data_IF_140300672550
#
_entry.id   IF_140300672550
#
_cell.length_a   1.000
_cell.length_b   1.000
_cell.length_c   1.000
_cell.angle_alpha   90.00
_cell.angle_beta   90.00
_cell.angle_gamma   90.00
#
_symmetry.space_group_name_H-M   'P 1'
#
loop_
_entity.id
_entity.type
_entity.pdbx_description
1 polymer ?
#
# COMPACT_ATOMS: atom_id res chain seq x y z
N UNK A 1 -38.98 -61.88 -20.33
CA UNK A 1 -37.89 -62.04 -19.58
C UNK A 1 -38.22 -60.22 -19.32
N UNK A 2 -38.68 -60.23 -17.66
CA UNK A 2 -38.76 -59.22 -17.40
C UNK A 2 -37.32 -58.59 -16.43
N UNK A 3 -36.56 -57.53 -16.84
CA UNK A 3 -35.33 -56.93 -16.18
C UNK A 3 -35.67 -56.02 -15.41
N UNK A 4 -35.46 -56.36 -13.91
CA UNK A 4 -35.62 -55.79 -12.52
C UNK A 4 -34.36 -54.82 -12.61
N UNK A 5 -34.18 -53.60 -13.49
CA UNK A 5 -33.62 -52.14 -12.84
C UNK A 5 -33.46 -52.18 -11.32
N UNK A 6 -32.02 -52.45 -10.66
CA UNK A 6 -32.01 -51.97 -9.14
C UNK A 6 -31.76 -50.68 -9.47
N UNK A 7 -32.42 -49.33 -8.40
CA UNK A 7 -32.05 -48.31 -8.49
C UNK A 7 -30.67 -47.68 -8.00
N UNK A 8 -30.33 -48.22 -6.90
CA UNK A 8 -29.42 -48.48 -5.96
C UNK A 8 -28.00 -48.25 -6.80
N UNK A 9 -27.86 -48.79 -7.67
CA UNK A 9 -26.63 -48.36 -8.41
C UNK A 9 -26.53 -47.18 -9.29
N UNK A 10 -27.64 -46.61 -9.87
CA UNK A 10 -27.39 -45.15 -10.09
C UNK A 10 -27.54 -44.12 -9.16
N UNK A 11 -28.25 -44.59 -7.71
CA UNK A 11 -27.88 -43.16 -7.14
C UNK A 11 -26.57 -43.17 -6.37
N UNK A 12 -25.79 -44.37 -6.37
CA UNK A 12 -24.46 -44.96 -6.09
C UNK A 12 -23.23 -43.94 -6.83
N UNK A 13 -23.69 -44.19 -8.51
CA UNK A 13 -22.83 -43.38 -9.83
C UNK A 13 -23.11 -41.88 -9.58
N UNK A 14 -24.60 -41.38 -9.38
CA UNK A 14 -24.59 -39.78 -9.33
C UNK A 14 -24.12 -39.11 -7.71
N UNK A 15 -23.66 -40.03 -6.57
CA UNK A 15 -23.15 -39.15 -6.08
C UNK A 15 -21.58 -39.28 -5.92
N UNK A 16 -20.96 -40.65 -6.81
CA UNK A 16 -19.63 -40.49 -6.85
C UNK A 16 -19.05 -39.34 -7.99
N UNK A 17 -19.83 -39.46 -8.85
CA UNK A 17 -19.52 -38.20 -10.33
C UNK A 17 -19.61 -36.75 -9.60
N UNK A 18 -20.66 -36.62 -8.45
CA UNK A 18 -20.99 -35.04 -7.68
C UNK A 18 -19.25 -34.78 -6.77
N UNK A 19 -19.35 -35.43 -5.93
CA UNK A 19 -17.61 -35.58 -5.03
C UNK A 19 -16.47 -35.22 -6.06
N UNK A 20 -16.76 -35.94 -7.51
CA UNK A 20 -15.51 -35.76 -8.31
C UNK A 20 -15.33 -34.51 -9.07
N UNK A 21 -16.48 -33.53 -9.14
CA UNK A 21 -16.48 -32.83 -9.98
C UNK A 21 -16.08 -31.38 -9.47
N UNK A 22 -16.05 -31.33 -8.10
CA UNK A 22 -15.57 -30.03 -7.30
C UNK A 22 -14.45 -30.08 -7.08
N UNK A 23 -13.65 -29.96 -8.34
CA UNK A 23 -12.11 -29.14 -8.46
C UNK A 23 -12.13 -27.88 -8.06
N UNK A 24 -11.06 -27.68 -6.79
CA UNK A 24 -11.10 -26.04 -6.22
C UNK A 24 -10.25 -25.38 -7.28
N UNK A 25 -11.47 -24.56 -7.98
CA UNK A 25 -11.43 -23.69 -8.86
C UNK A 25 -11.02 -22.29 -7.08
N UNK A 26 -9.35 -22.05 -7.45
CA UNK A 26 -8.93 -20.91 -6.31
C UNK A 26 -9.36 -19.98 -6.83
N UNK A 27 -10.56 -19.27 -6.39
CA UNK A 27 -10.69 -18.06 -6.46
C UNK A 27 -10.36 -17.21 -5.30
N UNK A 28 -9.43 -16.06 -6.16
CA UNK A 28 -8.49 -15.18 -5.34
C UNK A 28 -9.19 -14.48 -4.47
N UNK A 29 -9.05 -13.33 -3.34
CA UNK A 29 -8.97 -12.18 -3.22
C UNK A 29 -7.93 -11.37 -2.80
N UNK A 30 -7.29 -10.52 -3.68
CA UNK A 30 -5.96 -9.92 -3.92
C UNK A 30 -5.70 -8.68 -4.19
N UNK A 31 -4.55 -8.15 -3.15
CA UNK A 31 -4.20 -6.65 -3.44
C UNK A 31 -3.15 -6.51 -3.11
N UNK A 32 -2.40 -5.38 -4.06
CA UNK A 32 -1.01 -4.71 -3.77
C UNK A 32 -0.90 -3.19 -4.20
N UNK A 33 0.02 -2.69 -3.17
CA UNK A 33 0.58 -0.92 -3.11
C UNK A 33 1.89 -1.36 -3.27
N UNK A 34 2.58 -0.89 -4.35
CA UNK A 34 3.69 -0.45 -4.43
C UNK A 34 4.12 1.26 -4.27
N UNK A 35 5.12 1.92 -4.06
CA UNK A 35 5.44 3.25 -3.95
C UNK A 35 6.90 3.04 -4.37
N UNK A 36 7.52 3.61 -5.58
CA UNK A 36 8.54 4.21 -5.69
C UNK A 36 8.92 5.55 -5.92
N UNK A 37 9.89 6.25 -5.19
CA UNK A 37 10.34 7.47 -5.06
C UNK A 37 11.86 7.69 -5.42
N UNK A 38 12.16 8.64 -6.09
CA UNK A 38 13.16 8.95 -6.84
C UNK A 38 13.41 10.44 -6.88
N UNK A 39 14.41 10.49 -7.29
CA UNK A 39 14.96 12.12 -7.93
C UNK A 39 14.80 13.02 -6.96
N UNK A 40 14.61 12.67 -5.62
CA UNK A 40 13.50 13.99 -4.46
C UNK A 40 14.52 14.72 -4.18
N UNK A 41 14.04 16.19 -3.94
CA UNK A 41 14.58 17.30 -3.79
C UNK A 41 14.56 18.11 -2.59
N UNK A 42 14.75 18.49 -1.91
CA UNK A 42 14.48 19.69 -1.23
C UNK A 42 15.59 20.56 -1.04
N UNK A 43 14.61 22.27 -2.00
CA UNK A 43 16.17 22.83 -2.35
C UNK A 43 15.78 24.38 -1.68
N UNK A 44 16.26 24.87 -0.69
CA UNK A 44 16.82 26.12 0.09
C UNK A 44 16.66 26.85 -1.15
N UNK A 45 15.42 28.20 -1.01
CA UNK A 45 15.32 29.06 -1.63
C UNK A 45 15.42 30.32 -0.77
N UNK A 46 16.65 30.82 -1.61
CA UNK A 46 16.87 32.47 -1.27
C UNK A 46 16.70 33.64 -2.00
N UNK A 47 15.85 34.61 -1.92
CA UNK A 47 15.45 35.66 -2.98
C UNK A 47 14.67 35.24 -4.47
N UNK A 48 14.58 33.68 -4.42
CA UNK A 48 13.88 33.19 -5.19
C UNK A 48 15.05 32.30 -6.19
N UNK A 49 16.54 32.11 -5.47
CA UNK A 49 17.16 31.31 -6.62
C UNK A 49 17.56 30.00 -5.33
N UNK A 50 18.23 29.39 -6.06
CA UNK A 50 18.42 27.85 -5.23
C UNK A 50 19.49 28.48 -4.36
N UNK A 51 19.75 28.14 -3.06
CA UNK A 51 21.25 28.84 -2.40
C UNK A 51 21.50 27.89 -0.95
N UNK A 52 22.10 26.79 -1.50
CA UNK A 52 22.55 25.89 -0.41
C UNK A 52 23.74 26.05 0.72
N UNK A 53 24.46 27.24 0.04
CA UNK A 53 25.84 27.81 0.96
C UNK A 53 24.74 29.07 1.61
N UNK A 54 23.59 29.47 1.66
CA UNK A 54 23.42 30.82 2.53
C UNK A 54 23.32 30.42 4.24
N UNK A 55 23.95 31.27 4.65
CA UNK A 55 24.09 31.43 6.02
C UNK A 55 22.70 31.14 7.08
N UNK A 56 21.57 31.88 6.14
CA UNK A 56 20.15 31.95 6.41
C UNK A 56 19.29 30.72 6.50
N UNK A 57 19.68 29.92 5.75
CA UNK A 57 19.33 28.66 5.93
C UNK A 57 19.90 27.73 6.56
N UNK A 58 19.87 26.68 7.99
CA UNK A 58 20.75 25.54 7.75
C UNK A 58 19.45 24.25 8.23
N UNK A 59 20.46 23.35 7.76
CA UNK A 59 19.53 21.85 7.54
C UNK A 59 20.07 21.11 8.50
N UNK A 60 19.38 20.47 9.79
CA UNK A 60 19.65 19.37 10.43
C UNK A 60 19.88 18.37 9.52
N UNK A 61 20.87 17.24 10.16
CA UNK A 61 20.79 15.66 9.73
C UNK A 61 19.56 14.50 9.90
N UNK A 62 18.55 14.34 8.88
CA UNK A 62 17.62 13.76 8.85
C UNK A 62 17.63 12.28 9.76
N UNK A 63 16.24 12.50 9.96
CA UNK A 63 16.12 10.99 10.84
C UNK A 63 14.90 10.53 9.87
N UNK A 64 15.22 9.64 9.27
CA UNK A 64 14.35 8.33 9.00
C UNK A 64 14.03 7.14 9.28
N UNK A 65 12.76 6.90 9.56
CA UNK A 65 11.87 5.54 9.48
C UNK A 65 11.46 4.50 8.73
N UNK A 66 11.77 3.54 8.55
CA UNK A 66 10.97 2.61 7.78
C UNK A 66 10.11 1.93 8.35
N UNK A 67 8.91 0.87 8.09
CA UNK A 67 8.43 -0.26 8.52
C UNK A 67 7.74 -1.28 7.99
N UNK A 68 7.61 -2.27 8.26
CA UNK A 68 7.10 -3.30 7.11
C UNK A 68 6.34 -4.26 8.43
N UNK A 69 5.11 -4.68 7.96
CA UNK A 69 4.42 -5.48 8.61
C UNK A 69 3.46 -6.49 7.72
N UNK A 70 2.87 -7.70 8.05
CA UNK A 70 1.95 -8.41 7.73
C UNK A 70 1.06 -8.43 8.80
N UNK A 71 -0.05 -9.65 8.44
CA UNK A 71 -0.82 -9.87 9.16
C UNK A 71 -1.65 -11.21 8.30
N UNK A 72 -1.97 -12.56 8.62
CA UNK A 72 -2.57 -13.72 7.73
C UNK A 72 -3.29 -14.26 9.10
N UNK A 73 -4.56 -14.66 9.16
CA UNK A 73 -5.78 -15.02 9.81
C UNK A 73 -5.21 -14.78 11.45
N UNK A 74 -5.31 -13.27 11.96
CA UNK A 74 -4.71 -13.49 13.01
C UNK A 74 -3.36 -14.00 13.69
N UNK A 75 -2.08 -13.94 12.90
CA UNK A 75 -0.48 -13.89 13.07
C UNK A 75 -0.13 -12.99 12.67
N UNK A 76 0.85 -12.46 13.34
CA UNK A 76 1.42 -11.37 12.30
C UNK A 76 2.83 -11.02 12.67
N UNK A 77 3.85 -9.97 12.16
CA UNK A 77 4.88 -9.56 12.70
C UNK A 77 5.25 -8.15 11.81
N UNK A 78 5.88 -7.33 12.79
CA UNK A 78 6.11 -6.22 12.32
C UNK A 78 7.93 -6.36 12.33
N UNK A 79 8.50 -5.20 11.64
CA UNK A 79 9.82 -4.60 11.61
C UNK A 79 9.65 -3.50 11.73
N UNK A 80 11.18 -2.59 12.48
CA UNK A 80 11.07 -1.09 12.27
C UNK A 80 12.79 -0.70 12.33
N UNK A 81 12.92 -0.10 11.33
CA UNK A 81 14.59 0.55 10.79
C UNK A 81 14.12 1.86 10.86
N UNK A 82 15.75 2.58 12.15
CA UNK A 82 15.48 3.94 12.17
C UNK A 82 17.16 4.44 11.95
N UNK A 83 16.79 5.46 11.33
CA UNK A 83 18.52 6.32 11.42
C UNK A 83 18.65 6.83 9.85
N UNK A 84 19.66 6.85 9.15
CA UNK A 84 20.18 7.33 8.07
C UNK A 84 20.16 6.10 7.27
N UNK A 85 19.32 6.03 5.91
CA UNK A 85 18.67 5.12 5.59
C UNK A 85 18.01 3.80 6.02
N UNK A 86 17.06 4.07 6.66
CA UNK A 86 16.55 2.59 6.95
C UNK A 86 15.93 1.47 6.19
N UNK A 87 16.30 0.16 6.24
CA UNK A 87 16.13 -0.77 6.09
C UNK A 87 15.25 -1.65 6.88
N UNK A 88 13.65 -1.77 6.68
CA UNK A 88 12.94 -2.40 7.27
C UNK A 88 12.57 -3.97 6.81
N UNK A 89 13.19 -4.63 7.08
CA UNK A 89 13.99 -6.43 7.10
C UNK A 89 12.10 -6.56 6.34
N UNK A 90 11.71 -7.19 5.16
CA UNK A 90 10.74 -7.57 4.78
C UNK A 90 9.94 -9.02 5.71
N UNK A 91 9.08 -8.16 6.23
CA UNK A 91 7.76 -9.13 6.45
C UNK A 91 6.77 -9.82 5.96
N UNK A 92 6.90 -11.21 6.29
CA UNK A 92 5.45 -12.15 5.10
C UNK A 92 5.38 -13.28 5.86
N UNK A 93 4.34 -14.07 5.56
CA UNK A 93 3.47 -15.40 6.58
C UNK A 93 3.02 -15.87 4.91
N UNK A 94 2.76 -17.18 5.16
CA UNK A 94 2.56 -18.12 3.93
C UNK A 94 3.36 -18.14 2.61
N UNK A 95 4.28 -17.26 2.52
CA UNK A 95 5.67 -17.42 1.46
C UNK A 95 6.41 -17.08 2.24
N UNK A 96 7.71 -17.56 1.97
CA UNK A 96 8.98 -16.86 2.31
C UNK A 96 9.41 -15.97 1.28
N UNK A 97 10.22 -15.13 1.70
CA UNK A 97 10.66 -13.51 1.04
C UNK A 97 11.87 -13.18 1.42
N UNK A 98 12.33 -13.09 0.70
CA UNK A 98 14.02 -11.88 1.28
C UNK A 98 13.43 -10.89 1.01
N UNK A 99 14.94 -9.85 2.23
CA UNK A 99 14.60 -8.50 1.88
C UNK A 99 14.55 -8.31 0.53
N UNK A 100 14.39 -6.93 0.27
CA UNK A 100 14.43 -6.52 -1.00
C UNK A 100 14.63 -7.38 -2.20
N UNK A 101 13.58 -7.97 -1.88
CA UNK A 101 13.28 -9.11 -3.56
C UNK A 101 12.46 -8.55 -4.33
N UNK A 102 13.83 -7.66 -5.78
CA UNK A 102 13.56 -6.98 -6.28
C UNK A 102 13.79 -7.58 -7.65
N UNK A 103 13.65 -6.97 -8.55
CA UNK A 103 13.66 -6.85 -10.10
C UNK A 103 13.85 -5.51 -11.08
N UNK A 104 15.57 -4.89 -10.79
CA UNK A 104 15.69 -3.60 -10.86
C UNK A 104 15.35 -2.67 -9.58
N UNK A 105 14.19 -1.40 -10.10
CA UNK A 105 13.60 -0.96 -8.89
C UNK A 105 12.17 -1.38 -8.57
N UNK A 106 11.64 -2.61 -8.74
CA UNK A 106 10.38 -3.21 -8.44
C UNK A 106 10.55 -4.15 -7.88
N UNK A 107 9.45 -4.52 -6.42
CA UNK A 107 9.54 -5.50 -5.80
C UNK A 107 8.74 -6.81 -6.89
N UNK A 108 9.68 -7.53 -6.59
CA UNK A 108 8.57 -8.85 -7.12
C UNK A 108 7.97 -9.48 -6.52
N UNK A 109 6.35 -9.16 -7.58
CA UNK A 109 4.96 -9.55 -7.20
C UNK A 109 5.28 -11.06 -7.29
N UNK A 110 4.37 -11.62 -6.19
CA UNK A 110 3.37 -13.09 -5.97
C UNK A 110 2.47 -13.39 -6.83
N UNK A 111 1.51 -12.29 -6.86
CA UNK A 111 0.55 -12.32 -7.89
C UNK A 111 -0.48 -13.12 -7.30
N UNK A 112 -2.39 -12.50 -7.62
CA UNK A 112 -3.06 -13.56 -7.88
C UNK A 112 -2.73 -14.87 -7.46
N UNK A 113 -3.75 -16.04 -6.70
CA UNK A 113 -3.83 -17.31 -7.39
C UNK A 113 -2.67 -18.44 -6.46
N UNK A 114 -1.45 -17.41 -5.78
CA UNK A 114 -0.68 -18.06 -4.93
C UNK A 114 -1.87 -18.78 -4.03
N UNK A 115 -1.08 -19.10 -2.84
CA UNK A 115 -2.19 -19.76 -1.81
C UNK A 115 -2.00 -18.66 -0.85
N UNK A 116 -2.65 -18.34 0.53
CA UNK A 116 -2.73 -17.67 1.35
C UNK A 116 -1.54 -16.80 1.86
N UNK A 117 -1.38 -15.64 1.35
CA UNK A 117 -0.43 -15.13 2.12
C UNK A 117 -0.55 -13.78 2.18
N UNK A 118 0.52 -13.21 2.72
CA UNK A 118 0.74 -11.48 2.94
C UNK A 118 2.10 -11.33 2.98
N UNK A 119 2.37 -9.94 2.82
CA UNK A 119 3.75 -9.59 2.99
C UNK A 119 3.77 -7.62 2.91
N UNK A 120 5.07 -7.55 3.36
CA UNK A 120 5.32 -5.63 3.39
C UNK A 120 7.06 -5.77 3.87
N UNK A 121 7.48 -4.85 2.87
CA UNK A 121 8.79 -4.25 2.91
C UNK A 121 8.79 -2.49 2.55
N UNK A 122 9.98 -1.82 3.25
CA UNK A 122 10.24 -0.37 3.28
C UNK A 122 11.79 -0.40 3.20
N UNK A 123 11.86 0.50 2.62
CA UNK A 123 13.29 1.08 2.29
C UNK A 123 13.83 2.42 1.95
N UNK A 124 14.33 3.14 2.56
CA UNK A 124 15.06 4.08 2.06
C UNK A 124 16.66 4.16 1.45
N UNK A 125 16.50 4.38 0.33
CA UNK A 125 17.82 3.81 -0.23
C UNK A 125 18.89 5.02 -0.86
N UNK A 126 18.07 6.26 -0.56
CA UNK A 126 19.16 7.37 -0.22
C UNK A 126 18.22 8.92 0.37
N UNK A 127 18.94 9.81 0.97
CA UNK A 127 18.53 10.64 1.64
C UNK A 127 19.41 11.72 0.78
N UNK A 128 19.12 13.14 0.94
CA UNK A 128 19.62 14.67 0.59
C UNK A 128 20.52 14.93 1.63
N UNK A 129 21.90 15.00 1.50
CA UNK A 129 23.15 15.46 2.42
C UNK A 129 23.86 15.94 1.53
N UNK A 130 23.67 16.73 0.80
CA UNK A 130 24.37 17.53 -0.27
C UNK A 130 23.52 18.34 -1.32
N UNK A 131 24.00 19.68 -2.26
CA UNK A 131 23.04 20.17 -2.72
C UNK A 131 22.56 18.84 -4.41
N UNK A 132 23.62 17.92 -4.42
CA UNK A 132 23.54 17.22 -5.89
C UNK A 132 22.97 15.81 -4.92
N UNK A 133 23.09 15.32 -4.26
CA UNK A 133 22.34 14.17 -3.32
C UNK A 133 20.95 14.20 -3.74
N UNK A 134 20.17 13.28 -4.53
CA UNK A 134 18.76 12.64 -4.57
C UNK A 134 18.41 11.78 -3.51
N UNK A 135 17.14 12.15 -2.69
CA UNK A 135 15.98 11.29 -1.94
C UNK A 135 15.59 10.41 -3.13
N UNK A 136 15.62 9.48 -2.34
CA UNK A 136 15.01 8.17 -3.08
C UNK A 136 14.61 6.90 -1.69
N UNK A 137 13.39 6.21 -2.28
CA UNK A 137 12.85 5.57 -0.86
C UNK A 137 12.16 4.44 -1.86
N UNK A 138 11.99 3.04 -1.26
CA UNK A 138 10.56 2.45 -2.30
C UNK A 138 9.67 1.43 -1.01
N UNK A 139 8.72 1.26 -1.57
CA UNK A 139 7.83 0.08 0.18
C UNK A 139 6.73 -0.25 -1.16
N UNK A 140 6.20 -1.72 -0.31
CA UNK A 140 5.47 -2.24 -1.46
C UNK A 140 4.95 -3.13 -0.45
N UNK A 141 3.49 -3.64 -0.78
CA UNK A 141 2.81 -4.56 0.30
C UNK A 141 1.86 -5.33 -0.79
N UNK A 142 1.76 -6.88 -0.50
CA UNK A 142 0.52 -7.86 -1.23
C UNK A 142 0.36 -8.48 -0.11
N UNK A 143 -1.40 -8.94 -0.66
CA UNK A 143 -2.05 -9.79 0.00
C UNK A 143 -2.79 -10.71 -0.90
N UNK A 144 -3.00 -11.72 -0.76
CA UNK A 144 -3.63 -12.87 -1.17
C UNK A 144 -4.13 -13.98 -0.05
N UNK A 145 -5.60 -14.47 -0.73
CA UNK A 145 -6.42 -15.02 -0.47
C UNK A 145 -7.44 -15.98 -1.03
N UNK A 146 -6.38 -17.26 -1.26
CA UNK A 146 -7.02 -18.30 -2.08
C UNK A 146 -7.73 -19.63 -1.45
N UNK A 147 -8.62 -18.75 -0.27
CA UNK A 147 -9.32 -20.06 0.33
C UNK A 147 -10.02 -18.74 1.91
N UNK A 148 -10.71 -19.69 2.43
CA UNK A 148 -11.47 -18.53 3.25
C UNK A 148 -10.33 -17.86 4.49
N UNK A 149 -10.27 -16.70 4.35
CA UNK A 149 -9.18 -16.22 5.06
C UNK A 149 -9.17 -14.71 5.36
N UNK A 150 -8.05 -14.08 6.24
CA UNK A 150 -7.84 -12.27 5.89
C UNK A 150 -6.25 -12.34 5.79
N UNK A 151 -5.87 -11.57 5.22
CA UNK A 151 -4.63 -11.11 4.86
C UNK A 151 -4.99 -9.18 4.61
N UNK A 152 -3.60 -8.85 5.68
CA UNK A 152 -2.98 -7.52 5.53
C UNK A 152 -1.54 -7.62 5.60
N UNK A 153 -1.02 -6.07 5.22
CA UNK A 153 0.26 -5.75 5.22
C UNK A 153 0.00 -4.24 5.20
N UNK A 154 1.42 -3.74 5.63
CA UNK A 154 1.82 -2.09 5.92
C UNK A 154 3.38 -2.00 5.36
N UNK A 155 3.30 -1.34 4.59
CA UNK A 155 4.89 -0.75 4.32
C UNK A 155 4.71 1.07 4.55
N UNK A 156 5.60 1.61 5.29
CA UNK A 156 5.59 3.14 5.46
C UNK A 156 7.17 3.07 5.56
N UNK A 157 7.54 4.73 5.07
CA UNK A 157 8.51 5.08 5.15
C UNK A 157 8.80 6.46 5.15
N UNK A 158 8.86 7.35 6.47
CA UNK A 158 8.71 8.66 7.19
C UNK A 158 10.31 8.91 7.27
N UNK A 159 10.62 10.32 7.58
CA UNK A 159 11.25 11.35 7.47
C UNK A 159 11.36 12.24 8.04
N UNK A 160 12.24 12.80 8.96
CA UNK A 160 11.78 14.37 9.77
C UNK A 160 13.08 14.95 10.04
N UNK A 161 13.46 15.86 9.55
CA UNK A 161 14.27 16.70 9.55
C UNK A 161 13.98 18.19 10.32
N UNK A 162 14.79 19.10 11.09
CA UNK A 162 14.93 20.30 10.98
C UNK A 162 15.57 21.25 10.36
N UNK A 163 14.85 22.70 9.83
CA UNK A 163 15.23 23.21 9.05
C UNK A 163 15.33 24.65 10.11
N UNK A 164 16.56 25.31 9.95
CA UNK A 164 16.48 26.56 11.25
C UNK A 164 16.62 27.56 9.95
N UNK A 165 16.26 28.56 10.03
CA UNK A 165 15.87 30.06 9.50
C UNK A 165 16.88 30.97 10.53
N UNK A 166 18.06 31.41 9.65
CA UNK A 166 18.83 31.95 11.06
C UNK A 166 18.60 33.48 10.78
N UNK A 167 18.80 34.49 11.85
CA UNK A 167 19.07 35.27 11.86
C UNK A 167 20.92 35.57 11.82
N UNK A 168 20.67 36.55 11.05
CA UNK A 168 22.83 37.33 10.50
C UNK A 168 22.63 38.48 10.72
N UNK A 169 24.19 39.01 10.74
CA UNK A 169 24.37 40.10 10.37
C UNK A 169 24.01 41.01 8.88
N UNK A 170 23.61 40.34 8.11
CA UNK A 170 22.79 40.48 6.70
C UNK A 170 21.45 40.56 6.84
N UNK A 171 20.98 40.01 7.91
CA UNK A 171 19.10 40.19 7.75
C UNK A 171 19.00 38.89 8.27
N UNK A 172 17.69 38.52 8.08
CA UNK A 172 16.77 37.10 8.72
C UNK A 172 15.54 36.90 7.70
N UNK A 173 15.57 35.46 6.92
CA UNK A 173 14.35 35.25 6.69
C UNK A 173 12.88 35.76 6.59
N UNK A 174 12.43 36.35 5.63
CA UNK A 174 11.09 37.18 5.39
C UNK A 174 11.59 38.74 6.65
N UNK A 175 11.86 39.66 6.53
CA UNK A 175 12.53 40.58 7.07
C UNK A 175 12.37 41.95 5.34
N UNK A 176 11.71 41.26 4.73
CA UNK A 176 11.37 42.41 3.88
C UNK A 176 12.25 42.22 2.48
N UNK A 177 13.61 42.13 3.11
CA UNK A 177 15.07 42.43 2.24
C UNK A 177 15.71 40.65 1.85
N UNK A 178 15.29 40.41 2.39
CA UNK A 178 15.75 38.54 2.04
C UNK A 178 14.26 37.81 2.59
N UNK A 179 13.93 37.05 1.13
CA UNK A 179 12.54 36.00 1.31
C UNK A 179 13.48 34.39 1.32
N UNK A 180 12.67 33.36 2.20
CA UNK A 180 13.36 32.44 2.14
C UNK A 180 12.31 31.47 1.72
N UNK A 181 12.27 30.60 1.08
CA UNK A 181 11.18 29.23 1.34
C UNK A 181 11.99 28.17 0.97
N UNK A 182 10.91 26.94 1.24
CA UNK A 182 11.70 25.60 1.01
C UNK A 182 10.92 25.00 -0.78
N UNK A 183 11.88 24.63 -1.55
CA UNK A 183 10.88 23.95 -2.72
C UNK A 183 11.10 22.34 -2.41
N UNK A 184 10.11 21.68 -3.01
CA UNK A 184 9.70 20.21 -3.41
C UNK A 184 9.91 19.70 -4.67
N UNK A 185 11.22 18.61 -4.89
CA UNK A 185 10.32 18.07 -6.45
C UNK A 185 10.93 16.74 -5.76
N UNK A 186 9.81 15.71 -6.53
CA UNK A 186 10.52 14.67 -6.67
C UNK A 186 9.58 14.25 -7.58
N UNK A 187 10.21 12.07 -7.87
CA UNK A 187 9.43 11.90 -9.17
C UNK A 187 8.83 10.67 -8.66
N UNK A 188 7.65 10.23 -8.66
CA UNK A 188 7.09 8.88 -8.46
C UNK A 188 6.25 7.91 -9.32
N UNK A 189 6.35 6.78 -8.69
CA UNK A 189 5.97 5.88 -10.18
C UNK A 189 4.61 4.57 -8.89
N UNK A 190 3.80 5.37 -8.35
CA UNK A 190 2.25 4.57 -7.84
C UNK A 190 1.60 3.36 -8.59
N UNK A 191 2.05 2.35 -7.66
CA UNK A 191 1.20 1.37 -8.22
C UNK A 191 0.02 0.81 -7.12
N UNK A 192 -1.35 0.38 -7.72
CA UNK A 192 -2.43 0.13 -6.77
C UNK A 192 -3.13 -1.27 -7.79
N UNK A 193 -3.52 -2.94 -7.40
CA UNK A 193 -4.35 -2.80 -7.89
C UNK A 193 -5.09 -4.00 -6.32
N UNK A 194 -6.37 -3.95 -6.71
CA UNK A 194 -7.20 -4.48 -6.28
C UNK A 194 -8.40 -5.68 -6.92
N UNK A 195 -8.39 -6.68 -6.47
CA UNK A 195 -8.87 -8.22 -7.58
C UNK A 195 -9.74 -8.95 -7.05
N UNK A 196 -10.84 -8.92 -7.24
CA UNK A 196 -11.46 -10.13 -6.16
C UNK A 196 -12.22 -10.75 -7.69
N UNK A 197 -11.83 -12.16 -7.60
CA UNK A 197 -11.90 -13.40 -8.84
C UNK A 197 -13.25 -13.68 -9.13
N UNK A 198 -13.50 -13.87 -10.11
CA UNK A 198 -15.16 -13.98 -10.59
C UNK A 198 -15.88 -15.43 -10.34
N UNK A 199 -14.88 -16.42 -9.65
CA UNK A 199 -15.67 -17.25 -9.12
C UNK A 199 -15.30 -17.73 -7.16
N UNK A 200 -14.81 -16.36 -6.93
CA UNK A 200 -15.49 -16.07 -5.25
C UNK A 200 -16.54 -15.87 -5.33
N UNK A 201 -17.76 -16.72 -5.32
CA UNK A 201 -19.01 -16.64 -5.19
C UNK A 201 -19.81 -15.71 -4.44
N UNK A 202 -20.40 -15.09 -5.19
CA UNK A 202 -21.32 -13.82 -4.63
C UNK A 202 -21.50 -13.79 -3.03
N UNK A 203 -20.33 -13.41 -2.34
CA UNK A 203 -20.45 -13.24 -1.06
C UNK A 203 -20.00 -11.74 -0.22
N UNK A 204 -21.16 -11.01 -0.02
CA UNK A 204 -20.69 -9.85 0.24
C UNK A 204 -19.82 -9.40 1.44
N UNK A 205 -19.06 -10.25 2.49
CA UNK A 205 -18.42 -10.24 2.82
C UNK A 205 -16.92 -10.36 2.52
N UNK A 206 -16.20 -11.25 0.93
CA UNK A 206 -15.43 -11.06 0.87
C UNK A 206 -15.08 -9.65 0.17
N UNK A 207 -13.55 -9.02 0.13
CA UNK A 207 -13.36 -7.63 -0.56
C UNK A 207 -11.63 -7.86 -0.78
N UNK A 208 -11.43 -6.75 -1.49
CA UNK A 208 -9.80 -6.90 -1.65
C UNK A 208 -9.29 -5.18 -1.74
N UNK A 209 -8.59 -4.46 -1.19
CA UNK A 209 -8.18 -3.22 -1.14
C UNK A 209 -6.92 -2.89 -0.84
N UNK A 210 -6.50 -1.87 -1.74
CA UNK A 210 -4.93 -1.14 -1.47
C UNK A 210 -5.16 0.16 -1.52
N UNK A 211 -4.27 1.14 -0.54
CA UNK A 211 -3.88 2.73 -0.50
C UNK A 211 -2.89 2.37 -0.67
N UNK A 212 -2.59 4.01 -0.88
CA UNK A 212 -1.36 4.70 -1.00
C UNK A 212 -1.81 6.22 -0.02
N UNK A 213 -1.06 6.44 0.61
CA UNK A 213 -0.69 8.05 1.72
C UNK A 213 0.42 8.35 1.33
N UNK A 214 0.16 9.95 1.05
CA UNK A 214 1.99 10.72 0.98
C UNK A 214 1.70 12.01 1.59
N UNK A 215 2.19 11.95 2.49
CA UNK A 215 2.21 13.92 2.75
C UNK A 215 3.80 14.40 3.06
N UNK A 216 3.76 15.82 2.92
CA UNK A 216 4.72 16.98 3.35
C UNK A 216 4.28 17.76 4.11
N UNK A 217 4.91 17.86 5.28
CA UNK A 217 4.37 19.02 6.43
C UNK A 217 5.64 19.77 6.70
N UNK A 218 5.78 21.23 6.72
CA UNK A 218 6.39 21.95 7.58
C UNK A 218 5.79 23.12 8.77
N UNK A 219 6.21 22.39 9.99
CA UNK A 219 5.69 23.27 11.38
C UNK A 219 6.82 23.77 12.25
N UNK A 220 6.46 25.34 12.28
CA UNK A 220 7.20 26.09 12.86
C UNK A 220 7.50 25.32 14.39
N UNK A 221 8.57 25.21 15.11
CA UNK A 221 8.97 24.31 16.76
C UNK A 221 8.30 25.45 17.63
N UNK A 222 7.34 25.01 18.53
CA UNK A 222 6.38 25.46 19.13
C UNK A 222 4.87 25.78 18.51
N UNK A 223 4.91 25.74 17.13
CA UNK A 223 3.55 25.81 16.32
C UNK A 223 2.56 24.48 16.58
N UNK A 224 1.04 24.70 16.94
CA UNK A 224 0.49 23.17 16.76
C UNK A 224 0.04 22.71 15.17
N UNK A 225 -0.33 23.79 14.41
CA UNK A 225 -0.70 24.16 12.74
C UNK A 225 0.74 24.40 12.31
N UNK A 226 0.61 23.10 10.71
CA UNK A 226 1.92 23.41 10.06
C UNK A 226 1.49 24.70 8.77
N UNK A 227 2.44 25.81 9.00
CA UNK A 227 3.31 26.47 8.37
C UNK A 227 2.69 25.95 6.71
N UNK A 228 3.09 24.71 6.34
CA UNK A 228 2.82 24.83 5.50
C UNK A 228 2.53 22.58 5.12
N UNK A 229 1.25 22.17 4.60
CA UNK A 229 0.77 21.07 4.13
C UNK A 229 0.91 20.45 2.90
N UNK A 230 1.35 19.33 1.96
CA UNK A 230 1.12 19.29 0.96
C UNK A 230 0.52 17.90 1.10
N UNK A 231 -0.44 17.10 0.40
CA UNK A 231 -0.94 15.88 -0.22
C UNK A 231 -1.30 16.07 -1.73
N UNK A 232 -0.49 15.67 -2.24
CA UNK A 232 -0.73 15.17 -3.71
C UNK A 232 -1.87 14.71 -4.11
N UNK A 233 -2.51 14.93 -4.84
CA UNK A 233 -4.11 14.70 -5.10
C UNK A 233 -4.12 14.22 -6.65
N UNK A 234 -3.36 14.71 -7.31
CA UNK A 234 -3.32 14.68 -8.82
C UNK A 234 -4.39 15.66 -9.58
N UNK A 235 -4.53 17.29 -8.87
CA UNK A 235 -5.39 17.81 -9.19
C UNK A 235 -4.88 19.36 -8.70
N UNK A 236 -4.75 20.28 -9.19
CA UNK A 236 -5.33 21.71 -8.53
C UNK A 236 -5.68 21.65 -7.09
N UNK A 237 -4.95 21.25 -6.15
CA UNK A 237 -5.17 21.72 -4.39
C UNK A 237 -4.27 21.08 -3.73
N UNK A 238 -4.73 20.55 -2.81
CA UNK A 238 -4.42 19.73 -1.58
C UNK A 238 -3.19 19.94 -0.73
N UNK A 239 -2.27 21.36 -1.30
CA UNK A 239 -1.74 22.58 -0.72
C UNK A 239 -2.10 23.35 0.42
N UNK A 240 -1.32 23.81 1.52
CA UNK A 240 -1.72 24.95 2.40
C UNK A 240 -0.17 25.57 2.59
N UNK A 241 -0.12 26.28 2.46
CA UNK A 241 0.61 27.75 2.78
C UNK A 241 2.17 27.43 1.73
N UNK A 242 1.63 27.09 0.74
CA UNK A 242 2.74 26.94 -0.75
C UNK A 242 1.90 27.00 -2.11
N UNK A 243 2.72 26.86 -3.13
CA UNK A 243 2.13 26.56 -4.32
C UNK A 243 2.41 25.41 -4.87
N UNK A 244 1.93 24.55 -5.83
CA UNK A 244 2.01 23.45 -6.54
C UNK A 244 2.27 23.90 -7.62
N UNK A 245 2.90 23.47 -8.33
CA UNK A 245 3.83 23.45 -9.80
C UNK A 245 4.12 22.71 -10.43
N UNK A 246 3.60 21.35 -9.85
CA UNK A 246 3.43 19.53 -10.47
C UNK A 246 2.42 18.80 -10.04
N UNK A 247 1.94 18.43 -10.15
CA UNK A 247 1.00 17.38 -9.42
C UNK A 247 0.02 15.98 -10.41
N UNK A 248 1.07 15.71 -11.26
CA UNK A 248 0.97 14.72 -12.26
C UNK A 248 -0.28 13.15 -11.95
N UNK A 249 -0.52 12.88 -10.43
CA UNK A 249 -1.23 11.55 -10.13
C UNK A 249 -1.36 11.90 -8.69
N UNK A 250 -2.37 10.82 -8.36
CA UNK A 250 -2.72 11.36 -7.16
C UNK A 250 -1.88 10.38 -6.08
N UNK A 251 -1.00 10.64 -5.32
CA UNK A 251 -0.21 9.52 -3.84
C UNK A 251 -1.45 9.55 -2.88
N UNK A 252 -2.45 10.09 -3.03
CA UNK A 252 -3.32 9.88 -1.46
C UNK A 252 -4.63 9.66 -2.12
N UNK A 253 -4.66 7.84 -2.27
CA UNK A 253 -5.69 7.42 -3.36
C UNK A 253 -5.98 5.88 -2.84
N UNK A 254 -6.77 4.64 -2.79
CA UNK A 254 -7.48 3.34 -2.86
C UNK A 254 -8.14 3.23 -4.13
N UNK A 255 -8.25 1.98 -4.01
CA UNK A 255 -8.37 0.64 -5.02
C UNK A 255 -9.64 -0.18 -4.23
N UNK A 256 -10.81 -0.33 -4.33
CA UNK A 256 -11.20 -1.72 -3.81
C UNK A 256 -12.45 -2.38 -4.92
N UNK A 257 -12.04 -3.81 -4.56
CA UNK A 257 -12.77 -4.82 -5.24
C UNK A 257 -14.17 -4.92 -4.31
N UNK A 258 -15.32 -5.18 -4.36
CA UNK A 258 -16.46 -5.67 -3.55
C UNK A 258 -17.10 -6.34 -4.00
N UNK A 259 -17.53 -6.92 -5.50
CA UNK A 259 -17.99 -7.30 -6.57
C UNK A 259 -16.96 -8.66 -7.17
N UNK A 260 -17.66 -10.08 -6.89
CA UNK A 260 -16.74 -10.78 -7.73
C UNK A 260 -16.83 -10.73 -9.19
N UNK A 261 -15.36 -10.37 -9.48
CA UNK A 261 -14.86 -10.26 -11.34
C UNK A 261 -14.30 -8.49 -10.73
N UNK A 262 -14.46 -7.81 -10.16
CA UNK A 262 -13.38 -6.38 -9.81
C UNK A 262 -12.12 -6.63 -10.30
N UNK A 263 -11.63 -5.81 -10.72
CA UNK A 263 -10.38 -5.52 -11.08
C UNK A 263 -10.20 -4.20 -11.20
N UNK A 264 -9.42 -3.64 -10.05
CA UNK A 264 -9.98 -1.95 -9.98
C UNK A 264 -8.26 -1.84 -9.84
N UNK A 265 -7.46 -1.74 -11.15
CA UNK A 265 -5.94 -0.73 -11.00
C UNK A 265 -6.11 0.30 -10.90
N UNK A 266 -4.85 1.31 -10.27
CA UNK A 266 -4.93 2.87 -10.26
C UNK A 266 -3.74 3.00 -10.30
N UNK A 267 -3.21 4.32 -11.27
CA UNK A 267 -1.92 4.20 -11.98
C UNK A 267 -1.38 3.73 -13.46
N UNK A 268 -0.55 4.14 -13.15
CA UNK A 268 0.48 3.29 -14.50
C UNK A 268 0.61 1.99 -14.62
N UNK A 269 0.44 0.97 -15.57
CA UNK A 269 1.13 -0.65 -15.37
C UNK A 269 2.27 -0.69 -14.55
N UNK A 270 2.40 -1.67 -13.85
CA UNK A 270 3.18 -1.75 -12.83
C UNK A 270 4.75 -2.02 -13.99
N UNK A 271 5.81 -1.52 -13.18
CA UNK A 271 6.88 -2.07 -13.53
C UNK A 271 7.31 -1.16 -15.29
N UNK A 272 6.06 -0.10 -15.58
CA UNK A 272 6.31 0.28 -16.07
C UNK A 272 7.91 1.43 -16.72
N UNK A 273 8.79 1.70 -15.27
CA UNK A 273 9.07 2.86 -15.15
C UNK A 273 8.99 4.34 -15.62
N UNK A 274 7.31 4.50 -16.01
CA UNK A 274 6.87 6.27 -16.19
C UNK A 274 6.69 6.34 -14.42
N UNK A 275 7.16 7.24 -14.44
CA UNK A 275 7.53 8.60 -12.93
C UNK A 275 6.47 9.41 -13.56
N UNK A 276 5.23 9.84 -12.69
CA UNK A 276 4.84 11.04 -12.58
C UNK A 276 5.30 11.97 -11.52
N UNK A 277 5.64 13.15 -12.01
CA UNK A 277 6.45 14.26 -11.80
C UNK A 277 5.40 15.22 -10.55
N UNK A 278 5.96 15.75 -9.41
CA UNK A 278 5.88 16.27 -8.36
C UNK A 278 6.17 17.49 -8.21
N UNK A 279 6.04 18.58 -7.99
CA UNK A 279 6.52 19.70 -7.31
C UNK A 279 5.92 20.65 -6.47
N UNK A 280 6.52 20.91 -5.56
CA UNK A 280 5.62 22.24 -4.43
C UNK A 280 6.87 23.38 -4.21
N UNK A 281 6.36 24.43 -3.66
CA UNK A 281 7.16 25.45 -2.62
C UNK A 281 6.21 25.78 -1.50
N UNK A 282 6.82 26.48 -0.76
CA UNK A 282 6.60 26.95 0.81
C UNK A 282 6.33 28.62 0.28
N UNK A 283 5.24 29.31 0.81
CA UNK A 283 5.18 30.71 0.72
C UNK A 283 6.67 31.38 1.80
N UNK A 284 6.78 32.81 1.38
CA UNK A 284 8.27 33.03 2.40
C UNK A 284 7.92 32.69 3.63
N UNK A 285 9.49 32.40 4.68
CA UNK A 285 9.63 31.81 5.76
C UNK A 285 9.96 32.82 6.29
N UNK A 286 9.52 32.70 8.06
CA UNK A 286 10.06 34.00 8.58
C UNK A 286 11.46 33.11 9.21
N UNK A 287 11.96 33.97 10.24
CA UNK A 287 12.92 33.36 11.04
C UNK A 287 12.80 32.57 12.25
N UNK A 288 12.95 31.47 12.16
CA UNK A 288 12.84 30.49 13.44
C UNK A 288 13.30 29.21 12.59
N UNK A 289 12.96 27.94 13.63
CA UNK A 289 13.37 26.55 13.80
C UNK A 289 11.93 26.34 13.38
N UNK A 290 11.75 25.00 12.15
CA UNK A 290 10.54 24.16 11.63
C UNK A 290 11.33 22.69 11.05
N UNK A 291 9.99 21.78 11.75
CA UNK A 291 10.11 20.34 11.58
C UNK A 291 8.84 19.62 10.14
N UNK A 292 10.81 19.79 9.52
CA UNK A 292 9.56 19.08 7.78
C UNK A 292 9.48 17.50 8.55
N UNK A 293 8.90 16.76 7.99
CA UNK A 293 7.78 15.30 8.34
C UNK A 293 7.56 15.17 6.28
N UNK A 294 8.01 14.44 6.35
CA UNK A 294 7.72 13.55 4.89
C UNK A 294 7.27 12.09 5.56
N UNK A 295 5.87 11.76 4.90
CA UNK A 295 5.24 10.24 5.12
C UNK A 295 4.83 9.66 3.66
N UNK A 296 5.54 8.59 3.53
CA UNK A 296 4.94 7.60 2.18
C UNK A 296 4.31 6.09 2.99
N UNK A 297 3.16 5.62 2.93
CA UNK A 297 2.47 4.63 3.17
C UNK A 297 1.67 3.76 2.51
N UNK A 298 2.00 2.72 2.59
CA UNK A 298 1.14 1.27 1.51
C UNK A 298 0.67 0.64 2.29
N UNK A 299 -0.92 0.19 2.06
CA UNK A 299 -1.46 -0.43 2.63
C UNK A 299 -2.58 -1.45 1.76
N UNK A 300 -2.34 -2.99 2.36
CA UNK A 300 -3.82 -4.02 1.81
C UNK A 300 -4.35 -4.66 3.02
N UNK A 301 -5.49 -4.23 2.55
CA UNK A 301 -6.27 -5.34 2.66
C UNK A 301 -7.45 -6.07 2.15
N UNK A 302 -7.19 -7.87 2.42
CA UNK A 302 -7.52 -8.81 1.71
C UNK A 302 -8.57 -9.83 2.64
N UNK A 303 -10.16 -9.84 2.28
CA UNK A 303 -10.66 -11.04 2.88
C UNK A 303 -11.59 -11.79 1.93
N UNK A 304 -11.32 -13.08 2.01
CA UNK A 304 -12.10 -13.68 1.54
C UNK A 304 -13.12 -15.04 2.15
N UNK A 305 -14.45 -15.36 2.05
CA UNK A 305 -15.23 -15.86 2.23
C UNK A 305 -15.79 -17.10 1.86
N UNK A 306 -15.16 -18.54 1.61
CA UNK A 306 -16.04 -19.22 0.52
C UNK A 306 -17.16 -20.07 1.22
N UNK A 307 -18.75 -19.46 0.74
CA UNK A 307 -20.04 -20.37 1.27
C UNK A 307 -19.22 -21.55 1.82
N UNK A 308 -19.67 -22.28 2.49
CA UNK A 308 -20.02 -23.88 3.10
C UNK A 308 -20.39 -24.86 1.76
N UNK A 309 -19.32 -25.76 1.43
CA UNK A 309 -20.34 -26.52 -0.17
C UNK A 309 -21.50 -27.00 0.52
N UNK A 310 -22.10 -26.88 -0.45
CA UNK A 310 -23.45 -27.25 -0.31
C UNK A 310 -23.55 -28.71 -0.36
N UNK A 311 -22.25 -29.06 -0.27
CA UNK A 311 -22.59 -31.22 0.07
C UNK A 311 -22.22 -31.19 1.70
N UNK A 312 -22.25 -30.58 2.61
CA UNK A 312 -22.65 -30.68 4.07
C UNK A 312 -24.57 -30.15 4.37
N UNK A 313 -25.09 -29.78 2.97
CA UNK A 313 -26.60 -29.41 3.38
C UNK A 313 -26.86 -30.65 2.71
N UNK A 314 -26.18 -31.02 1.37
CA UNK A 314 -26.77 -32.48 0.36
C UNK A 314 -26.53 -33.42 1.33
N UNK A 315 -25.18 -33.89 2.21
CA UNK A 315 -25.49 -34.82 3.40
C UNK A 315 -26.24 -34.64 4.41
N UNK A 316 -26.28 -33.85 4.66
CA UNK A 316 -27.61 -33.50 5.87
C UNK A 316 -29.03 -33.93 5.29
N UNK A 317 -29.54 -33.43 4.07
CA UNK A 317 -30.57 -33.86 2.95
C UNK A 317 -30.67 -35.31 2.90
N UNK A 318 -29.76 -35.78 2.66
CA UNK A 318 -28.69 -37.07 2.30
C UNK A 318 -29.29 -38.54 3.78
N UNK A 319 -28.94 -37.99 4.89
CA UNK A 319 -28.97 -38.40 6.12
C UNK A 319 -30.50 -38.60 6.30
N UNK A 320 -31.06 -37.33 6.14
CA UNK A 320 -32.81 -36.91 6.41
C UNK A 320 -33.71 -37.75 5.72
N UNK A 321 -32.97 -37.49 4.40
CA UNK A 321 -34.31 -39.05 2.85
C UNK A 321 -33.87 -40.17 4.11
N UNK A 322 -32.37 -41.07 4.24
CA UNK A 322 -32.42 -42.02 4.34
C UNK A 322 -33.12 -42.53 5.88
N UNK A 323 -33.08 -41.24 7.31
CA UNK A 323 -34.15 -41.09 8.18
C UNK A 323 -35.32 -41.57 7.85
N UNK A 324 -35.97 -40.67 6.69
CA UNK A 324 -37.62 -40.88 6.19
C UNK A 324 -37.94 -42.19 5.55
N UNK A 325 -36.75 -42.72 4.85
CA UNK A 325 -37.24 -44.15 4.55
C UNK A 325 -36.55 -45.55 5.34
N UNK A 326 -36.04 -45.14 6.50
CA UNK A 326 -35.86 -46.13 7.66
C UNK A 326 -37.43 -45.87 8.28
N UNK A 327 -38.26 -45.20 8.41
CA UNK A 327 -39.56 -45.21 9.10
C UNK A 327 -40.52 -45.53 8.32
N UNK A 328 -40.45 -45.62 7.00
CA UNK A 328 -41.51 -46.66 6.12
C UNK A 328 -41.41 -47.91 5.75
N UNK A 329 -40.31 -48.41 6.40
CA UNK A 329 -39.81 -49.92 6.59
C UNK A 329 -40.21 -50.35 7.60
N UNK A 330 -40.68 -49.83 8.54
CA UNK A 330 -40.83 -49.87 9.76
C UNK A 330 -42.46 -49.74 10.47
N UNK A 331 -43.14 -49.15 9.34
CA UNK A 331 -44.41 -48.94 9.36
C UNK A 331 -45.00 -49.98 8.61
#
# INVERSE_FOLDING_TARGET
MKTKFKPLILATSLVALGLGAAANANAAAYAVSTHNLQAGFINPLVNGSTNFTSPLLTVNFPSATSTASYSLNGSGTNNSATGPLPDAIAQSGGIARANEDVTGIYYDLVGAGAGNYAWGDAIVLSEQTSPTSTISARSGVEANIGSTGYGQASADNSSSALFTMSLTASGSCGDGTNTCALGFYFEADPYLRALLDPLALANPNSFAKASLDFSITLTKVGDLVPTFAWTPNGAAGGIFGGTESLDEESLNVSATALSPGDDVTVSSPYASSLFSKFAAQTVDLGAGEYNLTIRAGNRVEVKRTVPEPGSLALLGLGMAGLAALRRRKAA
#
